data_IF_596640815834
#
_entry.id   IF_596640815834
#
_cell.length_a   1.000
_cell.length_b   1.000
_cell.length_c   1.000
_cell.angle_alpha   90.00
_cell.angle_beta   90.00
_cell.angle_gamma   90.00
#
_symmetry.space_group_name_H-M   'P 1'
#
loop_
_entity.id
_entity.type
_entity.pdbx_description
1 polymer ?
#
# COMPACT_ATOMS: atom_id res chain seq x y z
N UNK A 1 15.30 -5.52 -7.24
CA UNK A 1 16.20 -4.27 -8.04
C UNK A 1 16.03 -3.31 -7.24
N UNK A 2 16.81 -2.61 -7.07
CA UNK A 2 17.01 -1.39 -5.82
C UNK A 2 16.13 -0.38 -6.36
N UNK A 3 15.41 0.85 -5.48
CA UNK A 3 15.03 1.50 -5.97
C UNK A 3 15.59 2.91 -6.06
N UNK A 4 15.34 3.81 -7.30
CA UNK A 4 15.99 4.68 -7.89
C UNK A 4 16.21 6.40 -6.85
N UNK A 5 16.37 6.08 -5.91
CA UNK A 5 16.40 7.60 -4.76
C UNK A 5 16.45 8.93 -5.61
N UNK A 6 16.70 8.86 -6.38
CA UNK A 6 16.37 10.38 -7.25
C UNK A 6 15.32 10.45 -7.85
N UNK A 7 14.49 9.51 -8.07
CA UNK A 7 13.32 9.72 -7.91
C UNK A 7 12.29 10.44 -7.52
N UNK A 8 12.59 10.50 -5.67
CA UNK A 8 11.69 10.83 -4.87
C UNK A 8 11.79 12.69 -5.10
N UNK A 9 13.07 13.25 -5.69
CA UNK A 9 13.10 14.51 -5.81
C UNK A 9 12.25 15.25 -6.98
N UNK A 10 11.54 13.91 -7.87
CA UNK A 10 10.84 14.26 -8.99
C UNK A 10 9.43 14.54 -8.79
N UNK A 11 9.40 16.29 -8.59
CA UNK A 11 7.95 17.14 -8.37
C UNK A 11 6.74 16.53 -9.47
N UNK A 12 6.76 16.49 -10.49
CA UNK A 12 6.02 16.12 -11.90
C UNK A 12 5.71 14.93 -11.79
N UNK A 13 5.68 13.99 -11.19
CA UNK A 13 5.65 12.36 -11.29
C UNK A 13 4.38 12.38 -10.57
N UNK A 14 3.45 12.40 -11.80
CA UNK A 14 1.56 12.00 -11.54
C UNK A 14 1.65 10.50 -10.97
N UNK A 15 2.03 9.42 -12.13
CA UNK A 15 1.93 8.17 -12.23
C UNK A 15 2.95 7.30 -11.73
N UNK A 16 3.51 6.28 -11.24
CA UNK A 16 4.53 6.01 -10.53
C UNK A 16 3.81 3.92 -10.83
N UNK A 17 4.77 3.71 -11.63
CA UNK A 17 4.54 1.69 -11.41
C UNK A 17 6.01 1.30 -11.33
N UNK A 18 5.99 0.71 -10.27
CA UNK A 18 7.49 -0.26 -9.84
C UNK A 18 6.90 -1.69 -9.88
N UNK A 19 8.07 -2.27 -10.15
CA UNK A 19 7.91 -3.80 -10.54
C UNK A 19 9.35 -4.20 -9.72
N UNK A 20 9.40 -5.32 -8.74
CA UNK A 20 10.63 -6.09 -8.44
C UNK A 20 11.27 -5.58 -7.88
N UNK A 21 10.64 -4.34 -7.03
CA UNK A 21 12.02 -3.59 -6.48
C UNK A 21 12.18 -3.83 -4.65
N UNK A 22 13.04 -4.51 -4.27
CA UNK A 22 13.65 -5.47 -3.34
C UNK A 22 13.63 -5.15 -2.13
N UNK A 23 13.83 -3.38 -2.01
CA UNK A 23 13.62 -2.68 -0.49
C UNK A 23 12.92 -1.05 -1.45
N UNK A 24 11.69 -0.57 -1.22
CA UNK A 24 10.94 0.62 -1.10
C UNK A 24 11.28 1.32 0.33
N UNK A 25 11.66 2.51 -0.03
CA UNK A 25 11.86 3.57 0.65
C UNK A 25 10.54 3.43 1.94
N UNK A 26 10.87 4.14 3.10
CA UNK A 26 9.71 3.68 4.03
C UNK A 26 9.11 5.03 4.21
N UNK A 27 8.98 6.20 3.19
CA UNK A 27 8.48 7.26 2.55
C UNK A 27 8.61 7.54 1.17
N UNK A 28 7.53 7.56 0.68
CA UNK A 28 7.22 8.53 -0.54
C UNK A 28 7.05 9.85 -0.32
N UNK A 29 7.42 10.87 -1.14
CA UNK A 29 7.69 12.04 -0.90
C UNK A 29 7.16 12.57 -2.65
N UNK A 30 6.84 12.08 -3.21
CA UNK A 30 5.94 12.60 -4.23
C UNK A 30 4.39 13.47 -4.39
N UNK A 31 4.62 14.59 -4.32
CA UNK A 31 3.55 15.19 -3.74
C UNK A 31 2.02 15.46 -4.62
N UNK A 32 3.28 15.12 -5.94
CA UNK A 32 1.82 15.08 -7.58
C UNK A 32 1.30 14.01 -8.25
N UNK A 33 1.87 12.99 -7.30
CA UNK A 33 1.46 11.44 -7.08
C UNK A 33 0.37 11.26 -7.07
N UNK A 34 -0.92 10.99 -8.16
CA UNK A 34 -2.11 10.64 -8.25
C UNK A 34 -2.47 9.03 -8.24
N UNK A 35 -1.17 8.43 -9.22
CA UNK A 35 -1.59 6.96 -9.37
C UNK A 35 -0.44 6.04 -8.86
N UNK A 36 -0.34 5.12 -7.86
CA UNK A 36 0.79 4.58 -7.38
C UNK A 36 0.57 2.83 -7.75
N UNK A 37 1.28 2.12 -8.50
CA UNK A 37 0.99 0.42 -8.69
C UNK A 37 2.01 -0.06 -8.36
N UNK A 38 2.16 -1.35 -7.24
CA UNK A 38 2.94 -1.43 -6.71
C UNK A 38 3.31 -3.23 -7.32
N UNK A 39 4.33 -3.85 -7.75
CA UNK A 39 4.10 -5.21 -7.95
C UNK A 39 5.83 -5.82 -7.84
N UNK A 40 5.11 -6.96 -7.21
CA UNK A 40 6.63 -7.53 -6.33
C UNK A 40 7.14 -6.58 -5.48
N UNK A 41 7.11 -5.75 -4.71
CA UNK A 41 7.67 -5.11 -4.24
C UNK A 41 8.07 -5.60 -2.86
N UNK A 42 8.82 -5.25 -1.96
CA UNK A 42 9.26 -5.41 -0.27
C UNK A 42 9.07 -4.52 0.30
N UNK A 43 8.06 -4.26 1.07
CA UNK A 43 8.37 -3.38 2.18
C UNK A 43 8.75 -3.61 3.48
N UNK A 44 9.80 -3.04 3.85
CA UNK A 44 10.46 -3.64 5.15
C UNK A 44 10.79 -2.47 5.85
N UNK A 45 10.62 -2.66 7.62
CA UNK A 45 11.19 -1.77 8.45
C UNK A 45 12.26 -2.32 9.46
N UNK A 46 13.09 -2.33 9.93
CA UNK A 46 14.45 -2.60 10.80
C UNK A 46 14.43 -1.59 11.90
N UNK A 47 13.74 -0.56 11.96
CA UNK A 47 13.00 0.59 13.12
C UNK A 47 12.52 -0.45 13.79
N UNK A 48 12.69 0.11 15.38
CA UNK A 48 11.85 -0.62 16.28
C UNK A 48 10.22 0.15 16.44
N UNK A 49 9.92 1.29 15.18
CA UNK A 49 8.87 1.56 14.89
C UNK A 49 7.72 0.30 14.82
N UNK A 50 6.73 0.19 15.66
CA UNK A 50 5.40 -0.39 15.55
C UNK A 50 4.71 -0.23 14.39
N UNK A 51 4.93 0.84 13.53
CA UNK A 51 4.27 0.71 12.13
C UNK A 51 5.17 1.50 11.06
N UNK A 52 4.53 1.00 9.87
CA UNK A 52 5.41 1.62 8.90
C UNK A 52 3.55 2.53 7.61
N UNK A 53 4.16 4.01 7.50
CA UNK A 53 3.44 4.90 6.62
C UNK A 53 3.65 5.48 5.28
N UNK A 54 3.87 4.10 4.59
CA UNK A 54 5.20 5.05 3.46
C UNK A 54 3.98 6.29 2.35
N UNK A 55 3.01 6.41 2.58
CA UNK A 55 2.36 6.92 1.75
C UNK A 55 1.68 8.30 2.33
N UNK A 56 2.19 8.83 3.61
CA UNK A 56 2.17 9.33 4.20
C UNK A 56 1.85 11.06 4.09
N UNK A 57 3.22 11.44 2.99
CA UNK A 57 3.30 12.63 2.04
C UNK A 57 2.63 12.53 0.63
N UNK A 58 2.21 11.30 0.18
CA UNK A 58 1.60 11.57 -1.13
C UNK A 58 0.03 11.89 -0.85
N UNK A 59 0.33 13.20 -0.96
CA UNK A 59 -1.18 13.79 -0.39
C UNK A 59 -2.63 13.94 -1.48
N UNK A 60 -2.21 13.72 -2.85
CA UNK A 60 -2.78 13.70 -3.83
C UNK A 60 -3.00 12.17 -4.62
N UNK A 61 -2.39 11.23 -3.77
CA UNK A 61 -2.75 9.86 -4.27
C UNK A 61 -4.32 9.56 -4.26
N UNK A 62 -4.62 9.32 -5.30
CA UNK A 62 -6.12 9.00 -5.48
C UNK A 62 -6.41 7.38 -5.88
N UNK A 63 -5.51 6.68 -6.69
CA UNK A 63 -5.19 4.94 -6.59
C UNK A 63 -3.78 4.61 -6.26
N UNK A 64 -4.02 3.42 -5.20
CA UNK A 64 -3.19 2.48 -5.15
C UNK A 64 -3.37 1.62 -4.98
N UNK A 65 -2.26 0.58 -5.90
CA UNK A 65 -2.66 -0.86 -5.93
C UNK A 65 -1.26 -1.64 -5.46
N UNK A 66 -1.28 -2.62 -4.55
CA UNK A 66 -0.55 -3.25 -4.31
C UNK A 66 -0.60 -4.71 -4.47
N UNK A 67 0.19 -5.41 -5.31
CA UNK A 67 0.32 -6.66 -5.92
C UNK A 67 1.73 -7.59 -5.65
N UNK A 68 1.12 -8.72 -5.62
CA UNK A 68 2.68 -9.82 -5.12
C UNK A 68 3.55 -8.84 -3.76
N UNK A 69 3.17 -8.11 -3.28
CA UNK A 69 4.39 -7.78 -2.34
C UNK A 69 4.33 -8.27 -1.00
N UNK A 70 5.84 -7.92 -0.54
CA UNK A 70 6.02 -8.50 0.63
C UNK A 70 6.08 -7.47 1.82
N UNK A 71 5.80 -7.81 3.17
CA UNK A 71 5.76 -7.01 4.42
C UNK A 71 6.85 -8.10 5.38
N UNK A 72 7.71 -7.21 5.62
CA UNK A 72 9.15 -7.86 6.50
C UNK A 72 9.50 -7.19 7.59
N UNK A 73 9.58 -7.60 8.52
CA UNK A 73 9.28 -7.01 10.00
C UNK A 73 8.28 -5.82 10.42
N UNK A 74 7.37 -5.54 9.36
CA UNK A 74 6.65 -4.51 9.67
C UNK A 74 5.04 -5.15 10.64
N UNK A 75 4.99 -4.69 11.85
CA UNK A 75 4.24 -4.77 12.63
C UNK A 75 2.42 -4.33 12.31
N UNK A 76 2.51 -3.18 11.98
CA UNK A 76 1.13 -2.22 11.54
C UNK A 76 1.79 -1.23 10.11
N UNK A 77 0.70 -1.91 9.00
CA UNK A 77 0.88 -0.63 7.81
C UNK A 77 0.01 -0.10 7.27
N UNK A 78 0.25 1.27 7.99
CA UNK A 78 -0.58 1.97 7.55
C UNK A 78 -0.94 2.70 6.10
N UNK A 79 -1.83 3.35 5.91
CA UNK A 79 -2.42 3.36 4.83
C UNK A 79 -3.25 5.20 4.87
N UNK A 80 -2.72 6.26 5.05
CA UNK A 80 -3.39 7.21 5.60
C UNK A 80 -3.26 8.20 4.24
N UNK A 81 -4.40 8.66 4.21
CA UNK A 81 -4.72 9.09 2.44
C UNK A 81 -5.81 9.56 2.32
N UNK A 82 -6.34 10.80 2.46
CA UNK A 82 -7.66 11.80 2.46
C UNK A 82 -8.05 11.87 1.33
N UNK A 83 -7.79 11.96 0.23
CA UNK A 83 -8.19 11.93 -1.15
C UNK A 83 -7.97 10.67 -1.62
N UNK A 84 -7.33 9.20 -1.54
CA UNK A 84 -7.41 7.92 -1.99
C UNK A 84 -8.89 7.37 -2.12
N UNK A 85 -9.23 7.53 -3.24
CA UNK A 85 -10.93 6.70 -3.84
C UNK A 85 -10.54 5.40 -3.79
N UNK A 86 -9.32 4.74 -4.42
CA UNK A 86 -9.12 3.34 -5.01
C UNK A 86 -8.15 2.61 -4.01
N UNK A 87 -8.34 1.45 -3.58
CA UNK A 87 -7.53 0.96 -2.68
C UNK A 87 -7.40 -0.69 -3.09
N UNK A 88 -6.41 -1.27 -4.11
CA UNK A 88 -6.30 -2.74 -3.93
C UNK A 88 -5.41 -3.24 -3.61
N UNK A 89 -5.48 -4.08 -2.82
CA UNK A 89 -4.48 -5.50 -2.35
C UNK A 89 -4.47 -6.71 -3.30
N UNK A 90 -3.55 -7.51 -3.86
CA UNK A 90 -3.64 -8.68 -4.44
C UNK A 90 -1.99 -9.36 -3.68
N UNK A 91 -2.81 -10.53 -3.68
CA UNK A 91 -1.75 -11.81 -2.98
C UNK A 91 -0.51 -11.33 -2.28
N UNK A 92 -0.78 -10.04 -1.64
CA UNK A 92 -0.24 -9.34 -0.55
C UNK A 92 0.67 -10.30 0.93
N UNK A 93 1.70 -10.63 1.31
CA UNK A 93 2.83 -11.85 1.70
C UNK A 93 3.25 -10.73 2.96
N UNK A 94 3.56 -11.98 4.12
CA UNK A 94 3.85 -11.04 5.31
C UNK A 94 3.64 -12.53 6.21
N UNK A 95 4.69 -12.03 7.69
CA UNK A 95 4.46 -11.98 8.85
C UNK A 95 3.09 -11.52 9.10
N UNK A 96 2.39 -11.74 10.33
CA UNK A 96 1.47 -10.89 11.29
C UNK A 96 1.58 -9.26 10.92
N UNK A 97 0.73 -8.72 10.18
CA UNK A 97 1.11 -7.67 9.73
C UNK A 97 -0.73 -7.03 10.03
N UNK A 98 -0.79 -5.97 10.79
CA UNK A 98 -2.13 -5.25 10.55
C UNK A 98 -1.74 -4.24 9.30
N UNK A 99 -2.90 -4.02 8.63
CA UNK A 99 -3.22 -2.88 7.70
C UNK A 99 -4.46 -2.24 8.70
N UNK A 100 -3.87 -0.35 8.67
CA UNK A 100 -4.92 -0.05 9.09
C UNK A 100 -5.01 1.30 8.06
N UNK A 101 -6.43 1.41 7.39
CA UNK A 101 -6.61 2.23 6.31
C UNK A 101 -7.12 4.11 6.94
N UNK A 102 -7.22 4.79 6.79
CA UNK A 102 -7.27 6.48 7.10
C UNK A 102 -7.70 6.69 5.64
N UNK A 103 -8.42 6.57 5.17
CA UNK A 103 -9.04 6.73 4.15
C UNK A 103 -10.17 6.89 3.85
N UNK A 104 -11.13 8.03 4.32
CA UNK A 104 -12.41 8.84 4.80
C UNK A 104 -13.08 8.57 3.10
N UNK A 105 -12.84 9.10 2.21
CA UNK A 105 -13.09 8.78 0.91
C UNK A 105 -12.91 8.08 0.31
N UNK A 106 -12.45 6.44 0.52
CA UNK A 106 -12.48 5.37 -0.25
C UNK A 106 -13.68 5.08 -0.94
N UNK A 107 -14.03 5.12 -2.15
CA UNK A 107 -15.06 4.22 -2.96
C UNK A 107 -14.81 3.38 -3.39
N UNK A 108 -13.24 2.44 -3.71
CA UNK A 108 -13.02 1.29 -4.45
C UNK A 108 -12.03 0.77 -3.18
N UNK A 109 -12.50 -0.38 -2.90
CA UNK A 109 -11.68 -1.44 -1.87
C UNK A 109 -11.62 -3.03 -2.68
N UNK A 110 -10.29 -3.24 -2.97
CA UNK A 110 -10.80 -4.51 -3.64
C UNK A 110 -9.15 -5.40 -2.49
N UNK A 111 -9.71 -6.79 -2.37
CA UNK A 111 -8.36 -7.52 -1.99
C UNK A 111 -8.97 -9.13 -2.46
N UNK A 112 -7.55 -9.85 -2.99
CA UNK A 112 -7.41 -10.72 -3.35
C UNK A 112 -6.21 -11.26 -2.30
N UNK A 113 -6.59 -12.80 -1.77
CA UNK A 113 -6.17 -13.42 -0.97
C UNK A 113 -5.28 -14.45 -1.60
N UNK A 114 -3.85 -14.93 -1.30
CA UNK A 114 -3.76 -16.66 -1.63
C UNK A 114 -3.87 -16.76 -0.20
N UNK A 115 -3.86 -18.46 0.24
CA UNK A 115 -3.46 -19.56 0.92
C UNK A 115 -2.12 -19.08 1.67
N UNK A 116 -2.45 -18.68 3.39
CA UNK A 116 -1.82 -18.15 3.87
C UNK A 116 -1.52 -16.93 4.36
N UNK A 117 -2.20 -16.00 3.66
CA UNK A 117 -1.98 -14.74 4.31
C UNK A 117 -2.59 -14.28 5.51
N UNK A 118 -1.61 -13.81 6.26
CA UNK A 118 -1.29 -13.53 7.77
C UNK A 118 -1.76 -11.61 8.07
N UNK A 119 -2.28 -11.36 7.04
CA UNK A 119 -2.44 -9.66 6.74
C UNK A 119 -4.06 -9.30 7.04
N UNK A 120 -3.72 -8.57 8.46
CA UNK A 120 -5.33 -8.36 9.25
C UNK A 120 -5.57 -7.04 8.85
N UNK A 121 -7.00 -6.41 8.60
CA UNK A 121 -7.33 -5.23 8.48
C UNK A 121 -7.88 -5.10 10.11
N UNK A 122 -7.91 -4.05 10.42
CA UNK A 122 -8.33 -3.52 11.64
C UNK A 122 -9.73 -2.77 11.53
N UNK A 123 -10.41 -2.13 12.02
CA UNK A 123 -11.79 -2.08 12.21
C UNK A 123 -11.58 -0.75 11.08
N UNK A 124 -12.88 -1.13 9.75
CA UNK A 124 -12.32 -0.62 8.52
C UNK A 124 -13.86 0.57 8.58
N UNK A 125 -13.90 2.22 8.86
CA UNK A 125 -14.49 2.83 8.73
C UNK A 125 -14.53 3.74 7.18
N UNK A 126 -15.02 3.18 6.56
CA UNK A 126 -14.99 3.61 5.14
C UNK A 126 -16.45 3.93 4.67
N UNK A 127 -16.78 5.33 5.14
CA UNK A 127 -18.67 5.60 4.96
C UNK A 127 -18.89 5.78 3.59
N UNK A 128 -18.20 6.30 2.77
CA UNK A 128 -18.36 6.75 0.86
C UNK A 128 -17.90 4.92 0.36
N UNK A 129 -17.81 4.07 0.99
CA UNK A 129 -17.45 2.62 0.31
C UNK A 129 -18.63 2.48 -0.84
N UNK A 130 -18.40 2.61 -2.34
CA UNK A 130 -19.53 2.11 -3.65
C UNK A 130 -19.44 0.68 -3.71
N UNK A 131 -17.75 0.11 -4.06
CA UNK A 131 -17.73 -0.96 -4.51
C UNK A 131 -16.53 -2.23 -3.72
N UNK A 132 -16.62 -3.04 -3.08
CA UNK A 132 -15.98 -3.80 -2.31
C UNK A 132 -16.02 -5.39 -3.39
N UNK A 133 -14.87 -5.73 -3.56
CA UNK A 133 -14.13 -6.83 -4.02
C UNK A 133 -13.44 -7.39 -3.28
N UNK A 134 -14.02 -8.86 -2.43
CA UNK A 134 -13.27 -9.64 -1.80
C UNK A 134 -13.55 -11.46 -2.73
N UNK A 135 -12.40 -11.65 -2.96
CA UNK A 135 -11.31 -12.80 -3.93
C UNK A 135 -10.58 -13.72 -2.81
N UNK A 136 -11.12 -14.72 -2.56
CA UNK A 136 -10.11 -15.85 -1.96
C UNK A 136 -9.72 -17.07 -2.66
N UNK A 137 -8.44 -17.08 -3.21
CA UNK A 137 -8.59 -18.36 -3.93
C UNK A 137 -7.84 -19.19 -2.99
N UNK A 138 -9.06 -20.59 -3.25
CA UNK A 138 -8.83 -21.85 -2.93
C UNK A 138 -7.98 -22.74 -3.61
N UNK A 139 -7.46 -23.13 -2.58
CA UNK A 139 -6.67 -24.60 -3.53
C UNK A 139 -7.10 -25.50 -2.56
#
# INVERSE_FOLDING_TARGET
MEFPNSLLSCESIKTLRLARVTKLPESFAFTKLNSLHLKFCTFESYDRRDFLCPFANCFNLKTLNISYCCFRGIKSFRISGLQLLSLSFDYVQGRVCKVDIFAPNLTYFSVCWGVGSLVLFNELNLPFLNIVDVHVDGT
#
